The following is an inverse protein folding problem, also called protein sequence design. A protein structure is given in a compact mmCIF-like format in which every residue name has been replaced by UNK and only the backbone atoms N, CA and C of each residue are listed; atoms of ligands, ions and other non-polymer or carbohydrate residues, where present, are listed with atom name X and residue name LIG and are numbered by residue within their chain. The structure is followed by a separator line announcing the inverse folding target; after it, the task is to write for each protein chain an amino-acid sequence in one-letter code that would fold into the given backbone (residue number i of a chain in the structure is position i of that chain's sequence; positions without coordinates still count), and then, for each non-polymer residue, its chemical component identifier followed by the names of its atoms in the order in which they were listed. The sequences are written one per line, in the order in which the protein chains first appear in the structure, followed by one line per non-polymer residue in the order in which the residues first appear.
data_IF_797727719737
#
_entry.id   IF_797727719737
#
_cell.length_a   1.000
_cell.length_b   1.000
_cell.length_c   1.000
_cell.angle_alpha   90.00
_cell.angle_beta   90.00
_cell.angle_gamma   90.00
#
_symmetry.space_group_name_H-M   'P 1'
#
loop_
_entity.id
_entity.type
_entity.pdbx_description
1 polymer ?
#
# COMPACT_ATOMS: atom_id res chain seq x y z
N UNK A 1 94.05 21.23 -38.32
CA UNK A 1 92.71 20.39 -38.16
C UNK A 1 91.43 19.92 -39.43
N UNK A 2 91.85 19.05 -40.05
CA UNK A 2 91.03 18.02 -39.74
C UNK A 2 89.35 17.66 -40.13
N UNK A 3 88.86 17.46 -40.76
CA UNK A 3 88.85 16.43 -42.04
C UNK A 3 87.94 15.89 -42.68
N UNK A 4 87.08 15.60 -43.50
CA UNK A 4 86.66 14.55 -44.69
C UNK A 4 85.05 14.32 -44.17
N UNK A 5 84.30 14.28 -44.57
CA UNK A 5 83.17 13.52 -46.24
C UNK A 5 82.52 12.68 -45.95
N UNK A 6 81.58 12.32 -46.71
CA UNK A 6 81.08 11.22 -46.72
C UNK A 6 79.53 10.88 -45.99
N UNK A 7 77.96 10.81 -46.18
CA UNK A 7 77.19 10.76 -47.36
C UNK A 7 77.42 8.67 -47.63
N UNK A 8 75.71 8.68 -47.13
CA UNK A 8 75.67 7.19 -47.39
C UNK A 8 73.93 7.10 -47.03
N UNK A 9 72.75 6.67 -47.89
CA UNK A 9 72.30 6.04 -47.72
C UNK A 9 72.45 4.38 -48.25
N UNK A 10 71.38 3.18 -48.46
CA UNK A 10 70.12 3.06 -48.38
C UNK A 10 69.68 2.02 -47.65
N UNK A 11 68.95 1.43 -48.00
CA UNK A 11 67.98 0.17 -48.01
C UNK A 11 67.44 -0.37 -46.59
N UNK A 12 66.28 -0.82 -47.20
CA UNK A 12 65.29 -2.10 -47.02
C UNK A 12 64.02 -1.39 -46.98
N UNK A 13 63.34 -2.42 -47.82
CA UNK A 13 62.01 -3.05 -47.92
C UNK A 13 61.72 -4.35 -48.11
N UNK A 14 60.90 -4.52 -47.56
CA UNK A 14 59.29 -5.61 -47.79
C UNK A 14 58.38 -5.05 -47.19
N UNK A 15 57.23 -5.05 -47.79
CA UNK A 15 56.35 -6.04 -48.48
C UNK A 15 55.77 -6.61 -47.36
N UNK A 16 54.28 -7.17 -47.69
CA UNK A 16 53.15 -6.68 -48.98
C UNK A 16 52.17 -7.40 -48.64
N UNK A 17 50.99 -6.30 -49.00
CA UNK A 17 49.64 -7.05 -48.74
C UNK A 17 48.32 -7.71 -47.61
N UNK A 18 47.27 -7.81 -47.72
CA UNK A 18 46.06 -7.05 -48.76
C UNK A 18 44.92 -7.98 -48.16
N UNK A 19 43.88 -7.42 -47.70
CA UNK A 19 43.11 -6.43 -48.23
C UNK A 19 41.71 -5.75 -47.01
N UNK A 20 41.27 -4.82 -47.16
CA UNK A 20 40.52 -4.00 -48.70
C UNK A 20 39.08 -3.56 -48.31
N UNK A 21 38.25 -2.67 -48.53
CA UNK A 21 37.01 -2.41 -48.15
C UNK A 21 35.83 -2.51 -47.04
N UNK A 22 35.50 -1.91 -46.66
CA UNK A 22 34.87 -0.65 -47.09
C UNK A 22 34.20 0.29 -45.94
N UNK A 23 34.07 1.35 -46.17
CA UNK A 23 32.82 2.01 -45.78
C UNK A 23 32.67 2.57 -44.03
N UNK A 24 31.60 3.40 -43.51
CA UNK A 24 31.89 4.61 -44.04
C UNK A 24 31.82 5.32 -42.74
N UNK A 25 32.09 6.51 -42.28
CA UNK A 25 31.40 7.85 -42.17
C UNK A 25 29.83 7.91 -42.04
N UNK A 26 29.85 8.30 -40.52
CA UNK A 26 28.19 8.55 -40.38
C UNK A 26 27.97 9.07 -38.88
N UNK A 27 28.29 10.29 -38.57
CA UNK A 27 28.23 11.02 -37.32
C UNK A 27 26.61 11.21 -37.58
N UNK A 28 25.84 10.42 -36.17
CA UNK A 28 24.39 10.35 -35.65
C UNK A 28 24.40 11.50 -34.45
N UNK A 29 24.41 12.55 -34.40
CA UNK A 29 23.01 13.45 -34.65
C UNK A 29 22.67 13.45 -33.48
N UNK A 30 21.90 14.62 -32.18
CA UNK A 30 21.30 14.58 -31.15
C UNK A 30 20.42 13.97 -31.25
N UNK A 31 19.46 13.39 -31.39
CA UNK A 31 18.18 12.98 -31.96
C UNK A 31 17.87 11.95 -30.88
N UNK A 32 18.87 11.09 -30.37
CA UNK A 32 18.53 10.17 -29.82
C UNK A 32 17.99 9.88 -28.07
N UNK A 33 18.03 11.72 -28.37
CA UNK A 33 17.40 12.21 -26.66
C UNK A 33 16.45 12.22 -26.18
N UNK A 34 15.34 11.93 -27.39
CA UNK A 34 13.74 12.17 -27.42
C UNK A 34 12.79 11.10 -27.26
N UNK A 35 13.45 9.66 -27.04
CA UNK A 35 13.15 8.59 -26.44
C UNK A 35 13.65 7.60 -25.26
N UNK A 36 13.90 9.26 -24.55
CA UNK A 36 13.38 9.48 -23.05
C UNK A 36 11.89 10.56 -22.96
N UNK A 37 10.92 10.02 -23.58
CA UNK A 37 10.09 9.08 -22.87
C UNK A 37 10.13 8.52 -21.21
N UNK A 38 10.79 9.35 -20.95
CA UNK A 38 10.47 9.74 -19.05
C UNK A 38 9.29 8.80 -18.74
N UNK A 39 8.17 8.35 -19.64
CA UNK A 39 7.46 6.78 -18.45
C UNK A 39 7.65 7.31 -17.45
N UNK A 40 7.47 8.18 -16.29
CA UNK A 40 7.16 7.80 -14.73
C UNK A 40 6.03 6.19 -14.79
N UNK A 41 6.33 5.42 -14.66
CA UNK A 41 6.01 4.66 -14.73
C UNK A 41 6.17 3.72 -12.99
N UNK A 42 4.62 4.62 -12.19
CA UNK A 42 4.57 4.08 -10.81
C UNK A 42 5.15 2.84 -10.74
N UNK A 43 6.13 3.06 -9.29
CA UNK A 43 6.37 1.35 -9.40
C UNK A 43 5.44 0.38 -9.16
N UNK A 44 5.09 -0.66 -10.06
CA UNK A 44 4.07 -1.25 -9.93
C UNK A 44 3.58 -1.89 -8.45
N UNK A 45 4.32 -1.70 -7.10
CA UNK A 45 4.21 -2.15 -6.15
C UNK A 45 3.44 -1.38 -5.64
N UNK A 46 3.51 0.03 -6.19
CA UNK A 46 3.20 1.17 -4.87
C UNK A 46 1.32 1.28 -5.90
N UNK A 47 1.10 0.92 -7.28
CA UNK A 47 -0.11 0.77 -7.74
C UNK A 47 -1.04 -0.36 -6.85
N UNK A 48 -0.18 -1.78 -7.17
CA UNK A 48 -0.63 -2.85 -6.53
C UNK A 48 -0.63 -3.01 -5.13
N UNK A 49 0.13 -1.69 -4.12
CA UNK A 49 -0.26 -1.67 -2.73
C UNK A 49 -1.85 -0.55 -2.42
N UNK A 50 -2.01 0.34 -3.38
CA UNK A 50 -2.91 0.89 -3.47
C UNK A 50 -4.48 0.28 -3.69
N UNK A 51 -4.09 -0.52 -4.62
CA UNK A 51 -5.39 -1.82 -5.27
C UNK A 51 -5.39 -2.58 -4.07
N UNK A 52 -4.73 -3.39 -3.54
CA UNK A 52 -4.72 -4.15 -2.34
C UNK A 52 -5.20 -3.63 -0.75
N UNK A 53 -4.79 -2.12 -1.03
CA UNK A 53 -5.84 -1.55 0.90
C UNK A 53 -6.77 -1.38 0.19
N UNK A 54 -7.39 -0.50 -0.98
CA UNK A 54 -8.60 -0.32 -1.59
C UNK A 54 -9.39 -1.99 -1.02
N UNK A 55 -9.16 -2.99 -1.45
CA UNK A 55 -10.04 -3.95 -1.44
C UNK A 55 -9.98 -4.42 0.12
N UNK A 56 -9.02 -4.13 0.81
CA UNK A 56 -8.96 -4.14 2.38
C UNK A 56 -9.95 -3.72 2.64
N UNK A 57 -9.90 -2.29 2.87
CA UNK A 57 -10.99 -1.26 3.41
C UNK A 57 -12.49 -1.92 2.60
N UNK A 58 -12.66 -2.49 1.29
CA UNK A 58 -13.71 -2.54 0.80
C UNK A 58 -14.28 -3.61 2.05
N UNK A 59 -13.72 -4.38 2.25
CA UNK A 59 -13.66 -5.84 2.89
C UNK A 59 -13.96 -5.71 4.48
N UNK A 60 -13.09 -5.01 4.82
CA UNK A 60 -13.60 -3.91 6.32
C UNK A 60 -14.92 -3.30 6.22
N UNK A 61 -15.01 -2.61 5.48
CA UNK A 61 -16.65 -1.75 5.24
C UNK A 61 -17.87 -3.43 5.17
N UNK A 62 -17.12 -4.10 4.23
CA UNK A 62 -18.46 -4.68 4.68
C UNK A 62 -18.60 -6.00 5.99
N UNK A 63 -17.55 -6.26 6.50
CA UNK A 63 -17.56 -6.64 7.82
C UNK A 63 -17.86 -5.65 8.64
N UNK A 64 -17.75 -4.57 8.68
CA UNK A 64 -18.39 -3.52 9.90
C UNK A 64 -19.92 -3.22 9.74
N UNK A 65 -20.27 -3.64 8.71
CA UNK A 65 -21.51 -3.13 8.40
C UNK A 65 -22.54 -4.32 8.47
N UNK A 66 -21.70 -5.26 8.40
CA UNK A 66 -22.80 -6.67 9.30
C UNK A 66 -22.40 -6.70 10.60
N UNK A 67 -21.45 -6.62 11.25
CA UNK A 67 -21.46 -6.49 13.09
C UNK A 67 -22.33 -5.12 13.43
N UNK A 68 -22.10 -4.31 12.52
CA UNK A 68 -23.79 -3.09 12.59
C UNK A 68 -24.91 -3.48 12.61
N UNK A 69 -25.28 -4.22 11.52
CA UNK A 69 -26.58 -5.01 11.53
C UNK A 69 -26.74 -5.78 12.77
N UNK A 70 -25.93 -6.59 13.27
CA UNK A 70 -26.02 -7.90 13.93
C UNK A 70 -26.07 -7.01 15.04
N UNK A 71 -25.69 -6.08 15.44
CA UNK A 71 -25.92 -5.62 17.23
C UNK A 71 -27.50 -4.86 16.88
N UNK A 72 -27.74 -4.03 16.04
CA UNK A 72 -28.87 -3.27 15.87
C UNK A 72 -30.36 -4.14 15.82
N UNK A 73 -30.10 -5.40 15.43
CA UNK A 73 -31.25 -6.26 15.32
C UNK A 73 -31.30 -7.37 16.25
N UNK A 74 -30.87 -7.52 17.18
CA UNK A 74 -30.33 -8.67 18.25
C UNK A 74 -31.95 -8.77 19.00
N UNK A 75 -32.63 -8.05 19.15
CA UNK A 75 -34.39 -8.49 19.47
C UNK A 75 -35.05 -9.56 18.32
N UNK A 76 -34.84 -8.85 16.91
CA UNK A 76 -35.25 -9.58 16.06
C UNK A 76 -35.09 -10.44 15.87
N UNK A 77 -33.81 -10.74 15.69
CA UNK A 77 -32.66 -12.63 15.82
C UNK A 77 -33.24 -13.44 16.52
N UNK A 78 -33.42 -12.33 17.92
CA UNK A 78 -33.68 -13.78 18.78
C UNK A 78 -34.89 -14.09 18.85
N UNK A 79 -36.02 -13.39 18.80
CA UNK A 79 -37.42 -14.12 18.07
C UNK A 79 -37.13 -14.61 16.39
N UNK A 80 -36.32 -14.30 15.89
CA UNK A 80 -36.31 -15.12 14.33
C UNK A 80 -36.18 -16.38 14.65
N UNK A 81 -36.95 -17.16 13.51
CA UNK A 81 -36.53 -18.96 13.19
C UNK A 81 -35.05 -18.76 13.02
N UNK A 82 -34.22 -17.64 12.45
CA UNK A 82 -32.56 -18.18 12.31
C UNK A 82 -31.68 -18.22 13.53
N UNK A 83 -31.80 -20.02 13.89
CA UNK A 83 -31.50 -20.16 14.88
C UNK A 83 -29.81 -19.97 14.56
N UNK A 84 -29.35 -19.89 12.94
CA UNK A 84 -27.88 -19.83 12.70
C UNK A 84 -27.40 -18.52 12.76
N UNK A 85 -28.39 -17.41 13.03
CA UNK A 85 -27.72 -16.52 12.85
C UNK A 85 -27.41 -15.70 14.44
N UNK A 86 -28.77 -16.11 15.59
CA UNK A 86 -28.32 -16.37 16.77
C UNK A 86 -27.48 -16.73 17.22
N UNK A 87 -26.82 -18.24 17.09
CA UNK A 87 -25.67 -18.97 18.09
C UNK A 87 -24.84 -18.30 17.38
N UNK A 88 -24.32 -18.01 16.45
CA UNK A 88 -22.89 -17.40 16.14
C UNK A 88 -22.95 -15.93 16.58
N UNK A 89 -23.78 -15.14 16.82
CA UNK A 89 -24.02 -13.84 18.09
C UNK A 89 -23.72 -14.24 18.89
N UNK A 90 -24.58 -14.67 19.47
CA UNK A 90 -24.56 -15.52 21.13
C UNK A 90 -23.52 -15.89 21.51
N UNK A 91 -22.30 -16.51 20.63
CA UNK A 91 -20.74 -17.04 20.99
C UNK A 91 -19.63 -16.34 20.85
N UNK A 92 -20.35 -14.91 20.33
CA UNK A 92 -19.32 -13.67 20.10
C UNK A 92 -19.83 -13.02 21.18
N UNK A 93 -20.90 -12.63 21.67
CA UNK A 93 -21.38 -12.01 22.73
C UNK A 93 -20.73 -12.63 24.09
N UNK A 94 -21.45 -14.14 24.54
CA UNK A 94 -20.37 -14.87 25.70
C UNK A 94 -19.01 -15.02 26.03
N UNK A 95 -18.45 -14.58 24.79
CA UNK A 95 -16.62 -14.54 24.49
C UNK A 95 -16.64 -13.24 24.86
N UNK A 96 -17.17 -12.00 24.16
CA UNK A 96 -16.98 -10.15 25.01
C UNK A 96 -17.84 -10.56 27.00
N UNK A 97 -18.53 -11.12 27.04
CA UNK A 97 -18.51 -11.16 28.38
C UNK A 97 -17.58 -12.01 29.88
N UNK A 98 -17.18 -12.93 28.84
CA UNK A 98 -16.04 -13.92 29.66
C UNK A 98 -14.82 -12.81 29.81
N UNK A 99 -14.54 -11.39 28.90
CA UNK A 99 -13.36 -10.95 28.80
C UNK A 99 -13.90 -9.31 29.15
N UNK A 100 -14.61 -9.17 30.31
CA UNK A 100 -15.26 -8.14 30.80
C UNK A 100 -15.64 -7.06 30.24
N UNK A 101 -16.42 -7.69 28.99
CA UNK A 101 -16.99 -6.58 28.22
C UNK A 101 -18.60 -6.27 28.20
N UNK A 102 -19.08 -5.32 28.41
CA UNK A 102 -20.32 -4.73 28.62
C UNK A 102 -21.43 -5.10 27.53
N UNK A 103 -22.07 -6.14 27.59
CA UNK A 103 -23.49 -6.82 27.02
C UNK A 103 -24.40 -6.29 27.67
N UNK A 104 -25.15 -5.62 28.48
CA UNK A 104 -26.10 -4.51 28.33
C UNK A 104 -26.12 -3.78 27.07
N UNK A 105 -27.77 -3.77 26.86
CA UNK A 105 -28.46 -2.80 25.75
C UNK A 105 -27.22 -1.26 25.80
N UNK A 106 -27.14 -0.90 26.45
CA UNK A 106 -25.95 -0.09 26.61
C UNK A 106 -24.67 -0.06 26.32
N UNK A 107 -24.36 -1.51 26.30
CA UNK A 107 -22.91 -2.04 25.59
C UNK A 107 -23.42 -2.42 23.96
N UNK A 108 -24.21 -3.11 24.08
CA UNK A 108 -24.55 -3.67 22.47
C UNK A 108 -24.41 -2.15 21.70
N UNK A 109 -25.19 -1.19 22.44
CA UNK A 109 -25.22 -0.02 21.62
C UNK A 109 -24.14 0.87 21.29
N UNK A 110 -22.78 0.96 22.32
CA UNK A 110 -21.50 1.28 21.93
C UNK A 110 -21.02 0.65 20.76
N UNK A 111 -21.10 -0.76 20.63
CA UNK A 111 -20.68 -1.74 20.07
C UNK A 111 -20.98 -1.88 18.36
N UNK A 112 -22.50 -1.27 18.56
CA UNK A 112 -22.74 -0.61 17.08
C UNK A 112 -22.15 0.40 16.80
N UNK A 113 -22.51 1.66 17.44
CA UNK A 113 -21.82 2.86 17.60
C UNK A 113 -20.02 2.85 17.07
N UNK A 114 -19.50 2.43 17.80
CA UNK A 114 -18.27 1.71 17.52
C UNK A 114 -18.02 1.20 15.99
N UNK A 115 -18.91 0.86 15.26
CA UNK A 115 -18.79 0.03 13.85
C UNK A 115 -19.20 1.23 12.70
N UNK A 116 -19.96 2.10 13.60
CA UNK A 116 -20.91 3.46 12.49
C UNK A 116 -19.07 4.22 12.89
N UNK A 117 -18.61 4.31 13.25
CA UNK A 117 -16.82 5.11 13.65
C UNK A 117 -16.26 4.32 12.63
N UNK A 118 -15.94 3.19 12.62
CA UNK A 118 -15.04 2.83 11.86
C UNK A 118 -15.29 2.59 10.44
N UNK A 119 -16.55 2.69 10.00
CA UNK A 119 -17.10 2.47 8.79
C UNK A 119 -16.87 3.93 8.46
N UNK A 120 -17.08 5.37 9.08
CA UNK A 120 -16.58 6.66 8.68
C UNK A 120 -15.21 6.26 7.74
N UNK A 121 -14.45 6.33 9.34
CA UNK A 121 -12.97 6.06 9.01
C UNK A 121 -12.22 5.35 7.84
N UNK A 122 -12.74 4.44 7.68
CA UNK A 122 -12.73 3.19 6.36
C UNK A 122 -12.82 4.12 5.36
N UNK A 123 -13.89 4.64 4.85
CA UNK A 123 -14.18 5.71 3.76
C UNK A 123 -13.25 6.73 3.94
N UNK A 124 -13.03 7.42 4.95
CA UNK A 124 -12.00 8.62 4.96
C UNK A 124 -10.64 7.73 4.50
N UNK A 125 -9.92 7.16 4.81
CA UNK A 125 -8.47 6.41 4.50
C UNK A 125 -8.63 5.35 3.26
N UNK A 126 -9.84 4.85 2.67
CA UNK A 126 -9.95 4.73 1.38
C UNK A 126 -9.68 5.91 0.41
N UNK A 127 -10.28 7.23 1.02
CA UNK A 127 -10.25 9.09 0.28
C UNK A 127 -8.48 8.64 0.30
N UNK A 128 -7.46 8.40 1.25
CA UNK A 128 -6.50 8.79 1.12
C UNK A 128 -5.45 7.85 0.70
N UNK A 129 -5.77 6.44 -0.03
CA UNK A 129 -5.90 5.27 -0.79
C UNK A 129 -5.84 5.82 -1.88
N UNK A 130 -6.66 5.92 -2.60
CA UNK A 130 -7.16 7.16 -3.68
C UNK A 130 -6.66 8.29 -3.76
N UNK A 131 -5.97 9.08 -2.98
CA UNK A 131 -5.05 10.30 -3.26
C UNK A 131 -3.72 9.84 -3.23
N UNK A 132 -3.61 8.62 -2.97
CA UNK A 132 -2.20 8.27 -3.04
C UNK A 132 -1.79 7.22 -4.66
N UNK A 133 -3.09 6.63 -5.01
CA UNK A 133 -3.24 6.10 -6.12
C UNK A 133 -2.83 7.18 -7.14
N UNK A 134 -3.79 8.50 -7.40
CA UNK A 134 -3.15 9.50 -8.28
C UNK A 134 -1.99 10.42 -7.65
N UNK A 135 -0.90 9.87 -6.64
CA UNK A 135 0.59 10.23 -6.23
C UNK A 135 0.24 12.03 -5.90
N UNK A 136 -0.51 12.10 -4.70
CA UNK A 136 -1.18 13.74 -4.05
C UNK A 136 -0.36 13.09 -2.79
N UNK A 137 0.65 13.69 -2.50
CA UNK A 137 1.55 13.61 -1.37
C UNK A 137 0.73 13.51 -0.01
N UNK A 138 -0.41 14.82 0.07
CA UNK A 138 -1.69 15.06 1.15
C UNK A 138 -2.51 13.41 1.40
N UNK A 139 -2.38 12.63 0.35
CA UNK A 139 -3.10 11.49 0.63
C UNK A 139 -2.65 10.47 1.55
N UNK A 140 -0.83 10.29 1.64
CA UNK A 140 -0.36 9.90 2.89
C UNK A 140 -0.54 10.51 3.98
N UNK A 141 -0.79 11.71 3.94
CA UNK A 141 -0.77 12.00 5.45
C UNK A 141 -2.27 11.68 5.85
N UNK A 142 -3.29 12.02 4.89
CA UNK A 142 -4.59 11.58 5.24
C UNK A 142 -4.63 10.29 5.72
N UNK A 143 -4.17 9.08 5.16
CA UNK A 143 -4.05 7.92 5.09
C UNK A 143 -3.54 7.01 6.45
N UNK A 144 -2.30 7.81 6.73
CA UNK A 144 -1.48 7.78 7.79
C UNK A 144 -2.46 7.99 9.22
N UNK A 145 -2.97 9.17 8.87
CA UNK A 145 -3.85 9.92 10.31
C UNK A 145 -5.08 8.97 10.56
N UNK A 146 -5.74 8.14 9.30
CA UNK A 146 -7.19 7.55 9.53
C UNK A 146 -6.55 6.42 9.65
N UNK A 147 -5.58 6.11 9.59
CA UNK A 147 -5.26 4.41 10.23
C UNK A 147 -4.81 4.28 11.68
N UNK A 148 -4.13 5.56 11.94
CA UNK A 148 -3.76 5.57 14.15
C UNK A 148 -5.23 5.86 14.29
N UNK A 149 -5.85 6.71 13.57
CA UNK A 149 -7.15 6.75 14.47
C UNK A 149 -7.94 5.78 14.32
N UNK A 150 -7.82 4.87 13.22
CA UNK A 150 -8.60 3.27 13.52
C UNK A 150 -8.06 2.36 14.51
N UNK A 151 -7.13 2.40 14.87
CA UNK A 151 -6.73 1.49 15.94
C UNK A 151 -6.93 2.14 17.09
N UNK A 152 -6.90 3.17 17.30
CA UNK A 152 -7.02 4.15 18.44
C UNK A 152 -8.24 4.43 19.16
N UNK A 153 -9.25 4.66 18.13
CA UNK A 153 -11.05 4.86 18.43
C UNK A 153 -11.19 3.14 18.94
N UNK A 154 -11.38 2.27 18.96
CA UNK A 154 -11.57 0.92 19.58
C UNK A 154 -10.80 0.83 20.99
N UNK A 155 -9.67 0.71 21.12
CA UNK A 155 -9.08 0.95 22.37
C UNK A 155 -9.45 2.29 23.32
N UNK A 156 -9.92 3.59 22.40
CA UNK A 156 -10.58 4.48 23.36
C UNK A 156 -11.80 4.08 23.74
N UNK A 157 -12.90 3.50 23.32
CA UNK A 157 -13.84 2.97 23.50
C UNK A 157 -14.14 1.86 24.68
N UNK A 158 -13.03 0.48 24.14
CA UNK A 158 -13.10 -0.46 24.95
C UNK A 158 -12.06 -1.08 25.54
N UNK A 159 -11.07 0.20 25.65
CA UNK A 159 -9.96 -0.17 26.86
C UNK A 159 -8.92 -1.19 25.74
N UNK A 160 -8.74 -1.96 26.56
CA UNK A 160 -7.99 -3.12 26.60
C UNK A 160 -8.93 -4.60 25.75
N UNK A 161 -10.40 -4.50 26.56
CA UNK A 161 -11.21 -5.31 25.61
C UNK A 161 -11.21 -5.10 23.85
N UNK A 162 -10.76 -3.77 23.70
CA UNK A 162 -10.81 -3.84 22.25
C UNK A 162 -10.21 -5.08 21.51
N UNK A 163 -9.77 -5.36 21.60
CA UNK A 163 -8.45 -6.56 21.57
C UNK A 163 -9.06 -8.17 21.39
N UNK A 164 -10.61 -8.08 21.87
CA UNK A 164 -11.27 -9.03 22.24
C UNK A 164 -12.44 -8.69 21.33
N UNK A 165 -12.80 -7.81 20.80
CA UNK A 165 -14.28 -7.39 19.63
C UNK A 165 -13.25 -7.32 18.58
N UNK A 166 -11.96 -6.98 18.74
CA UNK A 166 -11.45 -6.62 17.00
C UNK A 166 -10.22 -7.61 17.36
N UNK A 167 -10.75 -8.85 16.54
CA UNK A 167 -9.63 -9.84 16.49
C UNK A 167 -8.35 -9.41 16.00
N UNK A 168 -6.58 -9.20 16.35
CA UNK A 168 -5.74 -9.19 16.17
C UNK A 168 -5.14 -9.40 14.59
N UNK A 169 -6.25 -10.50 13.96
CA UNK A 169 -6.05 -10.45 12.10
C UNK A 169 -6.91 -8.88 11.81
N UNK A 170 -7.74 -8.32 12.49
CA UNK A 170 -8.23 -6.98 11.80
C UNK A 170 -7.39 -5.46 11.93
N UNK A 171 -6.77 -5.97 13.32
CA UNK A 171 -6.13 -5.11 13.76
C UNK A 171 -4.43 -4.39 12.81
N UNK A 172 -3.98 -5.94 12.76
CA UNK A 172 -2.48 -5.96 12.10
C UNK A 172 -2.27 -5.56 10.36
N UNK A 173 -3.58 -5.69 9.83
CA UNK A 173 -3.10 -5.57 8.38
C UNK A 173 -2.86 -3.72 8.46
N UNK A 174 -3.81 -3.14 9.17
CA UNK A 174 -3.53 -1.66 8.73
C UNK A 174 -2.15 -0.72 9.85
N UNK A 175 -1.59 -1.56 10.69
CA UNK A 175 -0.37 -1.46 10.82
C UNK A 175 1.01 -1.52 9.48
N UNK A 176 0.52 -3.08 9.19
CA UNK A 176 1.19 -3.55 8.23
C UNK A 176 1.57 -2.50 6.72
N UNK A 177 0.58 -2.09 5.90
CA UNK A 177 0.15 -1.15 5.15
C UNK A 177 0.41 0.17 5.43
N UNK A 178 0.13 0.68 6.50
CA UNK A 178 0.86 1.58 6.76
C UNK A 178 2.88 1.94 7.54
N UNK A 179 3.18 0.43 7.35
CA UNK A 179 4.62 0.61 7.51
C UNK A 179 5.15 0.29 5.92
N UNK A 180 4.85 -0.68 5.50
CA UNK A 180 5.00 -0.65 3.16
C UNK A 180 4.22 0.81 2.96
N UNK A 181 3.81 1.80 3.38
CA UNK A 181 3.42 3.07 2.71
C UNK A 181 4.45 3.68 2.92
N UNK A 182 4.76 3.57 4.32
CA UNK A 182 5.90 4.80 4.81
C UNK A 182 7.47 4.10 4.31
N UNK A 183 7.70 3.37 3.90
CA UNK A 183 8.71 2.55 3.15
C UNK A 183 9.04 3.22 1.37
N UNK A 184 7.96 2.94 1.17
CA UNK A 184 7.58 3.45 -0.18
C UNK A 184 7.32 5.15 -0.30
N UNK A 185 6.90 6.27 0.54
CA UNK A 185 7.14 6.73 0.55
C UNK A 185 8.14 7.92 -0.36
N UNK A 186 9.39 7.53 -0.24
CA UNK A 186 10.41 7.72 -0.86
C UNK A 186 9.96 8.18 -2.56
N UNK A 187 8.94 7.41 -3.20
CA UNK A 187 8.73 7.29 -4.34
C UNK A 187 7.72 8.07 -4.83
N UNK A 188 6.68 8.57 -3.41
CA UNK A 188 6.05 9.27 -3.93
C UNK A 188 6.75 10.97 -3.83
N UNK A 189 7.78 11.00 -3.81
CA UNK A 189 8.64 12.55 -3.26
C UNK A 189 9.11 12.90 -4.91
N UNK A 190 8.83 12.03 -5.64
CA UNK A 190 8.80 12.58 -7.05
C UNK A 190 7.71 12.87 -7.99
#
# INVERSE_FOLDING_TARGET
MAKRKKNKKPGSVPNKKTTGKNKASGKSSPSDRTKKELKLEVPPSLKALCILSFMGFIYCLVMDTQDYFAYSSIEELKESADQSGWEKLETRLARFEKNDIDISDAGIEKLALASIYRTIIDVLAMVGTALMYFRIRRGFYIYGAFQLLYVIVPFAMFGIGAMVVYDKLVLLPPLIYLILFTTQYKYLNR
#
